data_IF_028145409119
#
_entry.id   IF_028145409119
#
_cell.length_a   1.000
_cell.length_b   1.000
_cell.length_c   1.000
_cell.angle_alpha   90.00
_cell.angle_beta   90.00
_cell.angle_gamma   90.00
#
_symmetry.space_group_name_H-M   'P 1'
#
loop_
_entity.id
_entity.type
_entity.pdbx_description
1 polymer ?
#
# COMPACT_ATOMS: atom_id res chain seq x y z
N UNK A 1 15.34 -11.01 2.50
CA UNK A 1 14.62 -9.13 2.62
C UNK A 1 13.61 -9.28 2.66
N UNK A 2 13.15 -8.28 3.29
CA UNK A 2 11.80 -7.79 3.28
C UNK A 2 11.54 -7.03 1.71
N UNK A 3 10.26 -6.87 1.66
CA UNK A 3 10.35 -6.12 0.33
C UNK A 3 9.69 -4.64 0.91
N UNK A 4 10.69 -3.82 0.20
CA UNK A 4 10.63 -1.75 0.19
C UNK A 4 9.17 -1.69 -0.37
N UNK A 5 8.42 -0.91 0.78
CA UNK A 5 7.02 -0.27 0.45
C UNK A 5 7.29 1.36 0.58
N UNK A 6 6.06 1.56 -0.67
CA UNK A 6 5.49 2.95 -0.64
C UNK A 6 4.89 3.38 0.73
N UNK A 7 4.82 4.37 0.98
CA UNK A 7 3.71 4.87 2.38
C UNK A 7 3.36 6.24 1.63
N UNK A 8 1.83 6.26 1.35
CA UNK A 8 1.21 7.90 1.40
C UNK A 8 0.64 7.60 2.49
N UNK A 9 1.54 9.00 3.58
CA UNK A 9 0.31 9.31 4.52
C UNK A 9 -0.02 10.69 4.81
N UNK A 10 -1.50 10.43 4.59
CA UNK A 10 -2.46 11.83 4.58
C UNK A 10 -2.50 11.86 5.98
N UNK A 11 -3.28 13.33 6.05
CA UNK A 11 -4.39 13.19 7.28
C UNK A 11 -5.11 12.79 7.91
N UNK A 12 -6.62 12.33 6.46
CA UNK A 12 -7.69 11.63 6.72
C UNK A 12 -7.20 10.53 6.16
N UNK A 13 -6.79 9.86 5.08
CA UNK A 13 -6.81 8.54 4.96
C UNK A 13 -4.92 8.37 4.46
N UNK A 14 -4.56 6.85 4.53
CA UNK A 14 -3.11 6.38 4.20
C UNK A 14 -3.29 4.95 3.09
N UNK A 15 -2.52 5.28 2.26
CA UNK A 15 -2.12 3.93 1.34
C UNK A 15 -1.09 3.39 1.38
N UNK A 16 -0.60 2.20 1.41
CA UNK A 16 0.26 1.17 1.46
C UNK A 16 0.67 0.81 -0.35
N UNK A 17 1.82 0.53 -0.59
CA UNK A 17 1.49 0.30 -1.98
C UNK A 17 3.27 -0.75 -2.08
N UNK A 18 3.26 -1.74 -2.90
CA UNK A 18 4.42 -2.72 -2.66
C UNK A 18 4.86 -2.76 -4.50
N UNK A 19 6.53 -2.87 -4.95
CA UNK A 19 6.57 -3.00 -5.87
C UNK A 19 6.49 -5.00 -6.01
N UNK A 20 5.74 -5.24 -7.22
CA UNK A 20 5.90 -6.62 -7.33
C UNK A 20 6.00 -6.69 -8.91
N UNK A 21 7.47 -7.30 -8.93
CA UNK A 21 8.06 -6.76 -10.52
C UNK A 21 8.23 -5.56 -11.21
N UNK A 22 7.64 -5.50 -12.18
CA UNK A 22 7.89 -3.80 -13.20
C UNK A 22 6.03 -3.47 -12.94
N UNK A 23 5.63 -4.06 -11.89
CA UNK A 23 4.17 -3.09 -11.36
C UNK A 23 4.05 -3.06 -10.13
N UNK A 24 3.34 -1.39 -9.66
CA UNK A 24 3.01 -1.26 -8.28
C UNK A 24 1.97 -1.75 -8.19
N UNK A 25 1.66 -2.66 -6.83
CA UNK A 25 0.52 -2.89 -6.39
C UNK A 25 0.18 -2.23 -5.16
N UNK A 26 -1.19 -1.70 -4.95
CA UNK A 26 -1.77 -1.55 -3.73
C UNK A 26 -1.98 -2.26 -2.63
N UNK A 27 -1.63 -2.43 -1.45
CA UNK A 27 -1.76 -3.15 -0.65
C UNK A 27 -3.60 -3.11 0.06
N UNK A 28 -4.35 -4.09 -0.05
CA UNK A 28 -5.51 -4.48 0.66
C UNK A 28 -5.24 -4.19 2.57
N UNK A 29 -6.32 -3.22 3.22
CA UNK A 29 -6.41 -3.56 4.37
C UNK A 29 -7.00 -4.82 5.11
N UNK A 30 -7.06 -4.90 5.98
CA UNK A 30 -7.61 -5.86 6.99
C UNK A 30 -9.28 -6.18 6.84
N UNK A 31 -9.74 -5.40 5.87
CA UNK A 31 -11.55 -5.09 5.64
C UNK A 31 -11.41 -5.68 3.99
N UNK A 32 -10.25 -5.94 3.20
CA UNK A 32 -10.19 -5.72 1.81
C UNK A 32 -10.29 -4.53 1.30
N UNK A 33 -10.68 -3.43 1.85
CA UNK A 33 -10.20 -2.17 0.78
C UNK A 33 -8.83 -1.54 1.18
N UNK A 34 -9.08 -0.71 0.04
CA UNK A 34 -7.43 -0.05 -0.23
C UNK A 34 -7.29 1.37 0.38
N UNK A 35 -8.23 1.81 1.36
CA UNK A 35 -8.47 2.94 2.23
C UNK A 35 -9.79 2.18 2.97
N UNK A 36 -10.18 3.04 3.76
CA UNK A 36 -11.31 3.36 4.36
C UNK A 36 -12.71 3.66 3.52
#
# INVERSE_FOLDING_TARGET
>A
MAKIIGIDLGTTNSVVAVMEGDKVTVIPNEEGGRTP
#
